data_IF_468393403335
#
_entry.id   IF_468393403335
#
_cell.length_a   1.000
_cell.length_b   1.000
_cell.length_c   1.000
_cell.angle_alpha   90.00
_cell.angle_beta   90.00
_cell.angle_gamma   90.00
#
_symmetry.space_group_name_H-M   'P 1'
#
loop_
_entity.id
_entity.type
_entity.pdbx_description
1 polymer ?
#
# COMPACT_ATOMS: atom_id res chain seq x y z
N UNK A 1 59.85 -24.88 27.87
CA UNK A 1 59.06 -25.59 29.22
C UNK A 1 58.63 -24.76 28.82
N UNK A 2 56.69 -25.13 29.14
CA UNK A 2 55.01 -24.81 29.11
C UNK A 2 54.64 -24.81 27.95
N UNK A 3 54.02 -26.09 27.22
CA UNK A 3 52.96 -25.92 26.28
C UNK A 3 51.67 -25.07 26.84
N UNK A 4 51.33 -24.13 26.15
CA UNK A 4 49.27 -23.88 26.40
C UNK A 4 48.99 -24.35 25.54
N UNK A 5 47.93 -25.08 26.03
CA UNK A 5 47.10 -25.71 24.80
C UNK A 5 45.66 -24.57 24.40
N UNK A 6 46.15 -24.69 22.70
CA UNK A 6 44.87 -23.65 22.04
C UNK A 6 43.76 -25.07 21.75
N UNK A 7 42.96 -24.47 22.77
CA UNK A 7 41.32 -24.93 22.52
C UNK A 7 40.28 -24.12 21.78
N UNK A 8 40.45 -24.83 20.25
CA UNK A 8 39.97 -24.15 18.99
C UNK A 8 38.20 -24.18 19.53
N UNK A 9 37.64 -23.74 19.88
CA UNK A 9 36.08 -23.54 19.59
C UNK A 9 36.17 -22.77 18.31
N UNK A 10 36.25 -23.77 17.53
CA UNK A 10 35.17 -23.58 15.92
C UNK A 10 33.48 -22.98 16.28
N UNK A 11 33.68 -21.68 16.15
CA UNK A 11 32.09 -21.22 16.13
C UNK A 11 31.68 -21.90 14.33
N UNK A 12 30.85 -22.92 14.45
CA UNK A 12 30.12 -23.17 12.75
C UNK A 12 29.91 -21.26 12.59
N UNK A 13 29.81 -20.85 12.04
CA UNK A 13 29.20 -19.49 11.38
C UNK A 13 28.31 -20.54 10.70
N UNK A 14 27.03 -20.36 11.59
CA UNK A 14 25.60 -20.32 10.38
C UNK A 14 25.71 -19.52 9.08
N UNK A 15 26.21 -20.44 8.16
CA UNK A 15 26.01 -19.86 7.12
C UNK A 15 24.43 -19.53 7.05
N UNK A 16 24.00 -17.93 6.75
CA UNK A 16 22.63 -17.83 6.51
C UNK A 16 21.88 -18.77 5.06
N UNK A 17 21.47 -19.36 5.04
CA UNK A 17 20.87 -19.54 3.93
C UNK A 17 20.32 -18.86 3.50
N UNK A 18 20.22 -18.24 2.36
CA UNK A 18 19.40 -17.50 1.54
C UNK A 18 18.19 -18.40 1.60
N UNK A 19 17.03 -18.29 1.80
CA UNK A 19 15.79 -18.28 1.50
C UNK A 19 16.12 -18.72 0.24
N UNK A 20 15.96 -19.86 -0.25
CA UNK A 20 14.73 -20.53 -1.71
C UNK A 20 13.47 -19.72 -1.45
N UNK A 21 13.40 -18.73 -2.40
CA UNK A 21 11.80 -18.98 -2.81
C UNK A 21 10.87 -19.99 -1.81
N UNK A 22 9.84 -19.62 -1.07
CA UNK A 22 8.85 -20.55 -0.57
C UNK A 22 8.46 -21.89 -1.25
N UNK A 23 8.95 -22.94 -0.78
CA UNK A 23 8.62 -24.27 -2.13
C UNK A 23 7.16 -23.74 -3.08
N UNK A 24 7.43 -23.81 -4.30
CA UNK A 24 6.60 -23.69 -5.68
C UNK A 24 5.07 -24.03 -4.33
N UNK A 25 4.29 -23.02 -4.81
CA UNK A 25 2.62 -23.12 -4.11
C UNK A 25 1.99 -24.46 -4.49
N UNK A 26 1.84 -25.06 -3.75
CA UNK A 26 1.49 -26.79 -4.06
C UNK A 26 0.41 -27.03 -5.75
N UNK A 27 0.63 -27.88 -6.26
CA UNK A 27 0.03 -28.27 -7.71
C UNK A 27 -1.41 -28.16 -7.26
N UNK A 28 -2.23 -27.88 -8.48
CA UNK A 28 -4.01 -28.31 -7.88
C UNK A 28 -4.31 -29.61 -7.67
N UNK A 29 -3.32 -30.51 -8.10
CA UNK A 29 -3.41 -31.38 -8.11
C UNK A 29 -3.30 -32.48 -6.38
N UNK A 30 -2.00 -31.61 -6.25
CA UNK A 30 -1.68 -31.92 -4.86
C UNK A 30 -2.56 -31.23 -3.85
N UNK A 31 -3.11 -30.35 -3.62
CA UNK A 31 -4.22 -29.44 -3.28
C UNK A 31 -5.27 -30.33 -3.15
N UNK A 32 -6.12 -30.77 -4.45
CA UNK A 32 -6.91 -31.66 -4.35
C UNK A 32 -6.68 -33.39 -3.90
N UNK A 33 -5.45 -33.25 -3.92
CA UNK A 33 -5.46 -34.49 -3.03
C UNK A 33 -5.42 -34.66 -1.39
N UNK A 34 -4.90 -33.38 -0.95
CA UNK A 34 -5.13 -32.93 0.44
C UNK A 34 -6.15 -33.03 0.79
N UNK A 35 -6.86 -32.05 0.20
CA UNK A 35 -8.56 -32.13 0.50
C UNK A 35 -9.06 -33.19 0.24
N UNK A 36 -9.04 -34.18 -0.14
CA UNK A 36 -9.27 -35.68 -0.36
C UNK A 36 -8.83 -36.15 1.23
N UNK A 37 -7.54 -36.24 1.43
CA UNK A 37 -7.20 -36.87 2.55
C UNK A 37 -7.56 -36.21 3.76
N UNK A 38 -8.28 -34.93 3.66
CA UNK A 38 -8.93 -34.28 4.30
C UNK A 38 -9.75 -34.35 4.96
N UNK A 39 -11.18 -34.75 3.65
CA UNK A 39 -12.48 -35.44 3.27
C UNK A 39 -12.11 -36.49 4.10
N UNK A 40 -11.67 -37.56 4.00
CA UNK A 40 -11.59 -39.47 3.93
C UNK A 40 -10.78 -39.08 5.44
N UNK A 41 -10.72 -37.88 6.54
CA UNK A 41 -10.26 -38.41 8.08
C UNK A 41 -10.34 -37.42 8.42
N UNK A 42 -11.80 -37.23 8.15
CA UNK A 42 -12.70 -36.08 8.63
C UNK A 42 -11.93 -34.95 9.13
N UNK A 43 -11.01 -34.45 8.78
CA UNK A 43 -9.96 -33.18 9.72
C UNK A 43 -10.91 -31.63 9.09
N UNK A 44 -11.83 -31.92 8.06
CA UNK A 44 -12.89 -31.00 7.45
C UNK A 44 -13.42 -30.26 8.32
N UNK A 45 -13.48 -29.40 8.60
CA UNK A 45 -14.53 -28.46 9.31
C UNK A 45 -16.37 -28.52 8.66
N UNK A 46 -17.13 -28.11 9.03
CA UNK A 46 -18.44 -28.07 8.90
C UNK A 46 -18.48 -27.39 7.69
N UNK A 47 -17.78 -26.26 7.81
CA UNK A 47 -18.09 -24.80 6.34
C UNK A 47 -17.02 -25.81 5.38
N UNK A 48 -16.32 -26.21 5.25
CA UNK A 48 -14.90 -26.88 4.38
C UNK A 48 -15.98 -27.92 4.03
N UNK A 49 -16.53 -28.55 4.33
CA UNK A 49 -16.96 -30.11 3.01
C UNK A 49 -17.76 -29.65 2.79
N UNK A 50 -19.01 -28.95 2.74
CA UNK A 50 -19.73 -28.29 1.26
C UNK A 50 -18.81 -28.11 -0.22
N UNK A 51 -17.51 -27.34 0.30
CA UNK A 51 -17.02 -26.41 -0.84
C UNK A 51 -15.78 -27.72 -1.21
N UNK A 52 -15.20 -28.44 -0.26
CA UNK A 52 -14.28 -29.63 -0.73
C UNK A 52 -15.96 -30.57 -1.63
N UNK A 53 -16.86 -31.27 -1.24
CA UNK A 53 -17.52 -31.97 -1.51
C UNK A 53 -17.78 -31.40 -3.37
N UNK A 54 -18.42 -29.97 -3.42
CA UNK A 54 -18.67 -29.02 -4.63
C UNK A 54 -17.34 -29.09 -5.61
N UNK A 55 -16.10 -28.97 -5.13
CA UNK A 55 -14.93 -29.40 -6.09
C UNK A 55 -14.36 -30.81 -6.56
N UNK A 56 -14.78 -31.53 -5.11
CA UNK A 56 -14.58 -32.99 -5.99
C UNK A 56 -15.59 -34.22 -6.56
N UNK A 57 -16.59 -33.21 -6.77
CA UNK A 57 -17.96 -33.61 -7.61
C UNK A 57 -17.75 -32.93 -8.95
N UNK A 58 -17.13 -31.79 -8.79
CA UNK A 58 -17.43 -31.12 -9.90
C UNK A 58 -15.82 -31.44 -11.38
N UNK A 59 -14.90 -32.23 -10.45
CA UNK A 59 -13.56 -32.26 -11.18
C UNK A 59 -13.13 -31.01 -11.03
N UNK A 60 -12.01 -30.49 -12.17
CA UNK A 60 -11.54 -29.11 -12.21
C UNK A 60 -12.94 -28.58 -13.60
N UNK A 61 -13.59 -28.52 -12.96
CA UNK A 61 -15.31 -27.95 -13.73
C UNK A 61 -15.70 -27.41 -15.18
N UNK A 62 -15.96 -27.34 -15.89
CA UNK A 62 -15.98 -26.54 -16.96
C UNK A 62 -16.03 -25.22 -16.74
N UNK A 63 -15.10 -24.07 -17.65
CA UNK A 63 -14.86 -22.78 -17.21
C UNK A 63 -14.35 -22.61 -16.52
N UNK A 64 -12.88 -23.15 -15.02
CA UNK A 64 -12.26 -22.98 -14.59
C UNK A 64 -10.86 -23.58 -15.12
N UNK A 65 -10.00 -22.93 -14.33
CA UNK A 65 -8.15 -24.00 -14.28
C UNK A 65 -8.54 -24.29 -13.34
N UNK A 66 -7.22 -25.66 -13.34
CA UNK A 66 -7.25 -25.87 -12.20
C UNK A 66 -6.27 -24.96 -11.06
N UNK A 67 -5.53 -23.88 -11.62
CA UNK A 67 -4.94 -23.11 -10.67
C UNK A 67 -6.34 -22.12 -10.29
N UNK A 68 -7.25 -21.84 -10.52
CA UNK A 68 -8.08 -21.14 -9.94
C UNK A 68 -9.12 -22.05 -8.62
N UNK A 69 -9.13 -23.60 -9.56
CA UNK A 69 -9.98 -24.15 -8.66
C UNK A 69 -9.20 -24.50 -7.13
N UNK A 70 -8.19 -24.21 -7.01
CA UNK A 70 -7.15 -24.13 -6.40
C UNK A 70 -7.62 -22.94 -5.12
N UNK A 71 -7.45 -21.68 -5.74
CA UNK A 71 -7.58 -20.58 -5.72
C UNK A 71 -8.82 -20.53 -4.52
N UNK A 72 -10.03 -21.19 -5.48
CA UNK A 72 -11.62 -21.30 -4.59
C UNK A 72 -11.48 -21.79 -3.46
N UNK A 73 -11.03 -23.16 -3.33
CA UNK A 73 -10.80 -24.65 -2.11
C UNK A 73 -10.13 -23.45 -1.20
N UNK A 74 -9.35 -22.10 -1.20
CA UNK A 74 -8.12 -21.12 -0.68
C UNK A 74 -9.24 -21.02 0.51
N UNK A 75 -10.09 -19.87 -0.37
CA UNK A 75 -10.99 -18.64 0.22
C UNK A 75 -12.36 -18.54 0.60
N UNK A 76 -12.49 -19.97 0.47
CA UNK A 76 -13.96 -21.02 1.00
C UNK A 76 -15.05 -19.92 1.17
N UNK A 77 -15.79 -19.29 1.87
CA UNK A 77 -16.49 -18.23 1.96
C UNK A 77 -16.58 -17.22 1.70
N UNK A 78 -15.07 -16.78 1.60
CA UNK A 78 -14.47 -15.54 0.89
C UNK A 78 -14.56 -15.66 -0.21
N UNK A 79 -14.51 -16.64 -1.30
CA UNK A 79 -14.29 -16.89 -2.50
C UNK A 79 -15.30 -15.89 -3.42
N UNK A 80 -16.30 -15.99 -3.15
CA UNK A 80 -17.34 -15.16 -3.77
C UNK A 80 -17.15 -13.38 -4.17
N UNK A 81 -16.44 -12.90 -3.19
CA UNK A 81 -15.69 -11.53 -3.05
C UNK A 81 -14.90 -11.31 -3.63
N UNK A 82 -13.12 -11.92 -3.33
CA UNK A 82 -12.29 -11.96 -4.38
C UNK A 82 -12.21 -12.23 -5.30
N UNK A 83 -13.24 -12.89 -6.49
CA UNK A 83 -12.56 -13.33 -7.57
C UNK A 83 -12.70 -11.90 -8.60
N UNK A 84 -12.45 -12.35 -9.66
CA UNK A 84 -12.11 -11.19 -11.17
C UNK A 84 -13.58 -10.67 -10.67
N UNK A 85 -13.77 -9.60 -11.07
CA UNK A 85 -14.66 -8.90 -11.62
C UNK A 85 -15.85 -8.75 -10.72
N UNK A 86 -15.14 -9.29 -9.17
CA UNK A 86 -15.90 -8.63 -7.87
C UNK A 86 -15.82 -6.95 -7.69
N UNK A 87 -17.04 -6.04 -7.47
CA UNK A 87 -16.80 -4.78 -6.78
C UNK A 87 -16.95 -4.63 -5.84
N UNK A 88 -16.86 -5.53 -4.61
CA UNK A 88 -15.85 -5.60 -3.39
C UNK A 88 -14.77 -5.11 -2.95
N UNK A 89 -14.71 -3.95 -2.40
CA UNK A 89 -13.27 -3.35 -1.77
C UNK A 89 -12.38 -3.77 -0.74
N UNK A 90 -13.51 -3.84 0.54
CA UNK A 90 -13.02 -5.16 1.96
C UNK A 90 -14.34 -5.45 2.47
N UNK A 91 -13.30 -6.37 2.87
CA UNK A 91 -14.14 -7.51 4.03
C UNK A 91 -13.83 -7.35 4.96
N UNK A 92 -14.63 -7.47 6.29
CA UNK A 92 -14.38 -7.72 7.80
C UNK A 92 -14.70 -8.70 8.12
N UNK A 93 -13.99 -9.70 8.95
CA UNK A 93 -14.67 -10.63 10.02
C UNK A 93 -13.90 -10.47 11.23
N UNK A 94 -14.81 -9.96 12.15
CA UNK A 94 -14.83 -9.79 13.58
C UNK A 94 -14.64 -10.11 14.52
N UNK A 95 -14.26 -11.70 14.57
CA UNK A 95 -14.29 -12.92 15.58
C UNK A 95 -15.06 -13.82 14.61
N UNK A 96 -15.14 -15.07 15.39
CA UNK A 96 -15.80 -16.13 15.82
C UNK A 96 -16.89 -15.98 15.68
N UNK A 97 -18.32 -16.25 14.76
CA UNK A 97 -19.53 -16.88 15.24
C UNK A 97 -20.12 -14.92 14.59
N UNK A 98 -19.02 -14.05 14.24
CA UNK A 98 -19.95 -12.91 13.57
C UNK A 98 -19.69 -13.19 12.30
N UNK A 99 -20.79 -12.45 11.72
CA UNK A 99 -20.90 -12.60 10.17
C UNK A 99 -20.07 -11.42 8.98
N UNK A 100 -19.74 -12.27 7.94
CA UNK A 100 -18.78 -11.66 6.90
C UNK A 100 -19.59 -10.43 6.84
N UNK A 101 -18.43 -9.25 7.23
CA UNK A 101 -19.46 -7.70 6.09
C UNK A 101 -18.49 -7.76 5.17
N UNK A 102 -18.99 -6.83 3.99
CA UNK A 102 -18.51 -6.79 2.85
C UNK A 102 -18.59 -4.67 2.72
N UNK A 103 -17.65 -4.41 1.60
CA UNK A 103 -17.59 -3.11 1.71
C UNK A 103 -17.82 -3.29 -0.28
N UNK A 104 -18.76 -2.68 -0.81
CA UNK A 104 -18.65 -3.10 -2.04
C UNK A 104 -19.49 -0.96 -2.48
N UNK A 105 -18.99 -0.71 -3.28
CA UNK A 105 -18.74 0.85 -3.64
C UNK A 105 -19.26 1.99 -2.69
N UNK A 106 -18.41 1.36 -1.16
CA UNK A 106 -18.37 2.25 -0.33
C UNK A 106 -19.84 2.11 0.77
N UNK A 107 -20.27 0.94 0.51
CA UNK A 107 -21.86 1.08 0.92
C UNK A 107 -21.30 -0.55 1.33
N UNK A 108 -21.67 -1.04 3.31
CA UNK A 108 -21.54 -2.05 3.89
C UNK A 108 -22.66 -2.78 3.91
N UNK A 109 -22.26 -4.22 3.90
CA UNK A 109 -23.42 -5.19 3.75
C UNK A 109 -23.00 -6.15 4.79
N UNK A 110 -24.09 -6.84 5.09
CA UNK A 110 -23.65 -8.10 6.09
C UNK A 110 -23.95 -9.04 5.68
N UNK A 111 -23.73 -10.17 4.80
CA UNK A 111 -23.26 -11.48 3.78
C UNK A 111 -24.40 -12.52 4.69
N UNK A 112 -25.00 -12.44 6.25
CA UNK A 112 -25.57 -13.21 7.16
C UNK A 112 -24.22 -14.42 7.31
N UNK A 113 -23.18 -14.68 6.58
CA UNK A 113 -22.22 -16.00 6.45
C UNK A 113 -21.44 -15.76 7.57
N UNK A 114 -21.72 -16.71 8.74
CA UNK A 114 -20.86 -16.96 10.24
C UNK A 114 -19.62 -17.78 9.87
N UNK A 115 -18.78 -17.52 10.62
CA UNK A 115 -17.49 -18.54 10.35
C UNK A 115 -17.27 -18.61 12.09
N UNK A 116 -16.37 -20.10 11.80
CA UNK A 116 -16.24 -20.77 13.13
C UNK A 116 -15.30 -19.86 13.44
N UNK A 117 -14.46 -20.36 15.20
CA UNK A 117 -13.00 -19.89 15.09
C UNK A 117 -12.01 -20.83 14.52
N UNK A 118 -12.46 -21.50 14.83
CA UNK A 118 -11.19 -22.84 13.91
C UNK A 118 -10.92 -22.39 12.46
N UNK A 119 -12.03 -22.08 11.58
CA UNK A 119 -11.96 -21.79 10.12
C UNK A 119 -11.24 -20.14 10.21
N UNK A 120 -11.35 -19.80 11.13
CA UNK A 120 -10.92 -18.69 11.07
C UNK A 120 -9.20 -18.19 11.89
N UNK A 121 -8.93 -19.27 12.60
CA UNK A 121 -7.65 -19.43 13.07
C UNK A 121 -6.86 -19.94 11.71
N UNK A 122 -7.05 -21.03 11.09
CA UNK A 122 -7.02 -22.23 9.75
C UNK A 122 -7.03 -20.61 8.64
N UNK A 123 -7.15 -19.86 8.44
CA UNK A 123 -7.51 -18.84 7.29
C UNK A 123 -6.39 -17.55 7.70
N UNK A 124 -6.28 -17.34 8.74
CA UNK A 124 -5.19 -16.83 9.39
C UNK A 124 -3.94 -17.25 9.26
N UNK A 125 -3.24 -18.46 9.96
CA UNK A 125 -2.20 -19.37 9.39
C UNK A 125 -1.83 -19.44 8.12
N UNK A 126 -2.95 -19.45 6.86
CA UNK A 126 -2.46 -20.27 5.67
C UNK A 126 -2.10 -18.80 5.30
N UNK A 127 -2.80 -17.50 5.07
CA UNK A 127 -2.59 -16.23 4.74
C UNK A 127 -1.21 -15.97 5.30
N UNK A 128 -0.69 -16.08 6.38
CA UNK A 128 0.63 -16.02 7.10
C UNK A 128 1.79 -16.64 6.30
N UNK A 129 1.54 -18.23 6.53
CA UNK A 129 2.34 -18.85 5.93
C UNK A 129 2.87 -18.48 4.05
N UNK A 130 1.56 -18.00 3.68
CA UNK A 130 1.93 -17.80 2.23
C UNK A 130 2.96 -16.08 2.08
N UNK A 131 2.47 -15.53 2.95
CA UNK A 131 3.18 -14.20 2.93
C UNK A 131 4.31 -14.41 3.71
N UNK A 132 5.00 -15.61 4.03
CA UNK A 132 6.79 -15.66 4.46
C UNK A 132 6.27 -15.15 6.06
N UNK A 133 5.39 -15.38 7.09
CA UNK A 133 5.57 -14.33 7.89
C UNK A 133 5.74 -15.58 9.24
N UNK A 134 5.19 -16.94 9.10
CA UNK A 134 5.40 -17.81 9.73
C UNK A 134 6.35 -19.16 8.55
N UNK A 135 6.49 -20.26 9.29
CA UNK A 135 6.69 -21.48 8.95
C UNK A 135 6.18 -22.31 9.26
N UNK A 136 5.92 -23.43 8.11
CA UNK A 136 5.15 -24.86 8.81
C UNK A 136 5.91 -25.34 9.91
N UNK A 137 7.06 -25.40 10.25
CA UNK A 137 8.02 -25.92 11.23
C UNK A 137 7.07 -25.39 12.75
N UNK A 138 6.89 -23.67 12.49
CA UNK A 138 6.66 -23.11 13.70
C UNK A 138 5.74 -22.34 13.41
N UNK A 139 4.11 -22.73 12.99
CA UNK A 139 2.92 -21.69 12.49
C UNK A 139 2.26 -20.87 13.22
N UNK A 140 2.75 -21.05 14.73
CA UNK A 140 2.14 -20.22 15.88
C UNK A 140 3.46 -18.73 16.49
N UNK A 141 4.38 -19.39 15.51
CA UNK A 141 5.27 -18.36 16.11
C UNK A 141 4.98 -16.64 15.00
N UNK A 142 4.50 -16.10 15.02
CA UNK A 142 4.15 -14.31 14.88
C UNK A 142 5.17 -13.75 14.72
N UNK A 143 6.25 -13.91 14.78
CA UNK A 143 7.30 -13.21 15.13
C UNK A 143 7.63 -12.17 14.10
N UNK A 144 6.73 -11.00 13.78
CA UNK A 144 6.71 -10.01 13.06
C UNK A 144 5.81 -9.23 13.67
N UNK A 145 6.63 -7.64 13.74
CA UNK A 145 5.39 -6.89 14.36
C UNK A 145 4.39 -6.80 15.57
N UNK A 146 5.53 -7.19 16.93
CA UNK A 146 4.27 -7.42 17.82
C UNK A 146 4.12 -8.60 18.09
N UNK A 147 4.10 -9.68 17.19
CA UNK A 147 3.15 -11.02 17.35
C UNK A 147 1.72 -11.43 17.12
N UNK A 148 0.83 -10.40 16.83
CA UNK A 148 -0.46 -10.46 17.06
C UNK A 148 -1.03 -9.39 15.95
N UNK A 149 -0.70 -9.04 15.07
CA UNK A 149 -1.18 -7.97 14.18
C UNK A 149 -0.27 -8.38 12.93
N UNK A 150 -0.34 -8.55 11.75
CA UNK A 150 -0.32 -8.62 10.60
C UNK A 150 -0.83 -8.56 9.84
N UNK A 151 -0.32 -6.93 8.90
CA UNK A 151 -0.55 -6.96 7.61
C UNK A 151 0.92 -7.61 6.33
N UNK A 152 -0.67 -8.07 5.24
CA UNK A 152 0.36 -8.66 4.64
C UNK A 152 -0.21 -8.63 3.10
N UNK A 153 0.52 -8.29 1.69
CA UNK A 153 -0.22 -9.01 0.50
C UNK A 153 -0.30 -10.14 -0.02
N UNK A 154 -1.31 -10.92 -0.56
CA UNK A 154 -1.27 -12.03 -1.49
C UNK A 154 -2.13 -12.17 -2.22
N UNK A 155 -1.74 -12.75 -3.17
CA UNK A 155 -2.81 -12.86 -4.53
C UNK A 155 -1.62 -12.86 -5.75
N UNK A 156 -2.61 -13.43 -6.79
CA UNK A 156 -2.26 -14.00 -8.13
C UNK A 156 -1.98 -12.35 -9.09
N UNK A 157 -1.82 -11.76 -10.15
CA UNK A 157 -1.89 -10.51 -10.74
C UNK A 157 -3.49 -10.02 -10.95
N UNK A 158 -4.74 -10.99 -10.92
CA UNK A 158 -5.80 -11.10 -11.13
C UNK A 158 -6.57 -10.88 -9.36
N UNK A 159 -5.59 -10.78 -8.61
CA UNK A 159 -5.77 -11.66 -7.39
C UNK A 159 -5.36 -11.16 -6.25
N UNK A 160 -5.07 -9.97 -6.48
CA UNK A 160 -4.15 -9.13 -5.46
C UNK A 160 -4.80 -8.37 -4.11
N UNK A 161 -4.34 -9.63 -2.97
CA UNK A 161 -5.16 -9.16 -1.24
C UNK A 161 -4.52 -8.78 -0.50
N UNK A 162 -4.77 -7.39 -0.08
CA UNK A 162 -4.07 -7.02 1.23
C UNK A 162 -4.73 -7.26 2.46
N UNK A 163 -4.42 -8.18 3.32
CA UNK A 163 -5.07 -7.94 4.31
C UNK A 163 -4.64 -8.20 5.67
N UNK A 164 -5.39 -7.87 7.37
CA UNK A 164 -4.71 -7.35 8.16
C UNK A 164 -5.29 -8.45 9.01
N UNK A 165 -4.56 -9.48 9.85
CA UNK A 165 -4.92 -10.48 11.18
C UNK A 165 -4.78 -9.96 12.49
N UNK A 166 -5.35 -10.57 13.25
CA UNK A 166 -5.45 -9.75 14.50
C UNK A 166 -5.91 -10.65 15.59
N UNK A 167 -4.84 -11.32 16.76
CA UNK A 167 -5.66 -12.01 17.84
C UNK A 167 -5.42 -11.32 19.17
N UNK A 168 -6.14 -12.08 20.06
CA UNK A 168 -5.56 -12.03 21.67
C UNK A 168 -4.12 -11.97 21.74
N UNK A 169 -3.90 -10.86 22.55
CA UNK A 169 -4.66 -9.66 23.52
C UNK A 169 -5.80 -8.32 22.40
N UNK A 170 -4.94 -8.75 21.26
CA UNK A 170 -5.23 -7.20 20.83
C UNK A 170 -6.55 -7.48 20.37
N UNK A 171 -7.39 -8.40 19.89
CA UNK A 171 -8.67 -9.19 19.45
C UNK A 171 -9.15 -10.00 20.70
N UNK A 172 -9.54 -9.39 21.99
CA UNK A 172 -9.55 -9.81 23.26
C UNK A 172 -11.08 -10.85 22.70
N UNK A 173 -11.95 -10.66 21.64
CA UNK A 173 -13.47 -11.13 21.46
C UNK A 173 -12.33 -12.71 20.60
N UNK A 174 -11.58 -12.85 20.05
CA UNK A 174 -11.23 -13.60 19.59
C UNK A 174 -10.05 -12.98 18.29
N UNK A 175 -10.06 -13.90 17.28
CA UNK A 175 -9.20 -13.60 15.61
C UNK A 175 -10.21 -12.71 15.12
N UNK A 176 -9.48 -11.97 14.39
CA UNK A 176 -10.04 -11.34 13.25
C UNK A 176 -9.20 -11.15 11.98
N UNK A 177 -9.68 -10.75 10.64
CA UNK A 177 -9.18 -10.61 9.54
C UNK A 177 -9.86 -9.31 8.68
N UNK A 178 -9.24 -8.46 8.35
CA UNK A 178 -9.64 -7.54 7.41
C UNK A 178 -9.13 -7.64 6.10
N UNK A 179 -9.68 -7.50 4.93
CA UNK A 179 -9.31 -7.90 3.81
C UNK A 179 -9.17 -6.86 2.71
N UNK A 180 -8.21 -6.35 2.15
CA UNK A 180 -8.66 -5.72 1.42
C UNK A 180 -8.76 -6.13 -0.04
N UNK A 181 -9.66 -5.94 -1.31
CA UNK A 181 -9.22 -6.09 -2.77
C UNK A 181 -8.95 -5.49 -3.26
N UNK A 182 -7.46 -5.83 -4.05
CA UNK A 182 -6.79 -4.71 -4.59
C UNK A 182 -6.92 -4.63 -6.22
N UNK A 183 -7.29 -3.67 -6.52
CA UNK A 183 -7.58 -3.77 -8.07
C UNK A 183 -6.97 -4.81 -9.43
N UNK A 184 -7.19 -5.64 -9.93
CA UNK A 184 -6.76 -6.39 -11.10
C UNK A 184 -5.83 -5.59 -12.07
N UNK A 185 -6.45 -4.27 -12.53
CA UNK A 185 -5.92 -3.48 -13.18
C UNK A 185 -5.77 -2.46 -12.71
N UNK A 186 -4.52 -1.25 -12.46
CA UNK A 186 -4.71 -0.14 -12.50
C UNK A 186 -5.28 0.67 -13.65
N UNK A 187 -5.93 1.73 -13.05
CA UNK A 187 -6.80 2.83 -13.89
C UNK A 187 -5.04 3.90 -14.39
N UNK A 188 -5.56 4.22 -15.74
CA UNK A 188 -4.22 5.32 -16.29
C UNK A 188 -4.80 6.69 -15.83
N UNK A 189 -4.03 7.43 -16.27
CA UNK A 189 -4.11 8.61 -16.39
C UNK A 189 -5.41 9.17 -17.47
N UNK A 190 -5.69 8.23 -18.69
CA UNK A 190 -6.76 8.79 -19.64
C UNK A 190 -7.68 7.84 -18.74
N UNK A 191 -8.00 7.17 -18.37
CA UNK A 191 -8.92 6.55 -17.59
C UNK A 191 -9.68 7.37 -16.12
N UNK A 192 -8.73 8.17 -15.85
CA UNK A 192 -8.82 9.18 -14.87
C UNK A 192 -9.62 10.72 -15.24
N UNK A 193 -8.97 10.87 -16.48
CA UNK A 193 -9.67 11.99 -16.95
C UNK A 193 -10.79 11.88 -17.62
N UNK A 194 -11.12 10.78 -18.73
CA UNK A 194 -12.29 10.31 -19.18
C UNK A 194 -13.52 9.45 -18.26
N UNK A 195 -13.27 9.33 -16.94
CA UNK A 195 -14.39 8.65 -16.51
C UNK A 195 -15.20 9.69 -16.02
N UNK A 196 -16.74 9.18 -16.42
CA UNK A 196 -17.83 10.18 -16.58
C UNK A 196 -17.45 11.41 -15.18
N UNK A 197 -17.34 12.30 -15.41
CA UNK A 197 -17.21 13.49 -14.97
C UNK A 197 -15.62 14.16 -14.56
N UNK A 198 -14.76 13.05 -15.08
CA UNK A 198 -13.16 13.21 -14.62
C UNK A 198 -12.71 13.25 -12.92
N UNK A 199 -11.59 12.45 -13.01
CA UNK A 199 -11.25 12.30 -11.67
C UNK A 199 -10.79 13.80 -11.41
N UNK A 200 -9.64 14.22 -12.39
CA UNK A 200 -9.14 15.39 -12.77
C UNK A 200 -9.22 15.94 -14.55
N UNK A 201 -8.77 17.28 -14.59
CA UNK A 201 -8.64 17.64 -15.83
C UNK A 201 -7.43 17.11 -16.67
N UNK A 202 -7.40 16.80 -17.83
CA UNK A 202 -6.16 16.41 -19.03
C UNK A 202 -5.10 17.92 -18.14
N UNK A 203 -5.79 19.20 -18.46
CA UNK A 203 -4.11 20.07 -18.00
C UNK A 203 -3.96 19.88 -16.60
N UNK A 204 -4.50 19.47 -15.32
CA UNK A 204 -4.11 19.23 -14.02
C UNK A 204 -3.01 18.05 -14.50
N UNK A 205 -3.22 16.77 -14.93
CA UNK A 205 -2.73 15.76 -15.33
C UNK A 205 -1.67 15.71 -15.58
N UNK A 206 -1.61 16.91 -16.71
CA UNK A 206 -0.34 17.05 -17.88
C UNK A 206 0.39 17.89 -17.04
N UNK A 207 0.08 18.53 -16.02
CA UNK A 207 0.63 19.58 -15.08
C UNK A 207 1.44 18.85 -14.09
N UNK A 208 1.10 17.82 -13.37
CA UNK A 208 1.55 16.77 -12.55
C UNK A 208 2.84 16.07 -13.13
N UNK A 209 2.51 15.28 -14.66
CA UNK A 209 3.66 14.65 -14.70
C UNK A 209 4.53 15.25 -15.50
N UNK A 210 4.51 16.63 -15.80
CA UNK A 210 5.48 17.64 -16.01
C UNK A 210 6.45 17.69 -14.87
N UNK A 211 5.68 18.37 -13.64
CA UNK A 211 6.30 18.30 -12.59
C UNK A 211 7.49 17.31 -11.76
N UNK A 212 6.43 16.02 -11.68
CA UNK A 212 7.42 14.88 -11.85
C UNK A 212 8.54 14.85 -12.88
N UNK A 213 8.41 14.61 -13.74
CA UNK A 213 9.98 15.06 -14.52
C UNK A 213 10.67 15.91 -14.45
N UNK A 214 10.18 17.02 -13.98
CA UNK A 214 10.97 18.49 -13.77
C UNK A 214 11.88 18.18 -11.72
N UNK A 215 11.54 17.60 -11.39
CA UNK A 215 12.20 16.78 -9.93
C UNK A 215 11.37 17.15 -8.93
N UNK A 216 9.78 17.89 -9.27
CA UNK A 216 9.18 18.08 -8.17
C UNK A 216 8.54 16.96 -7.32
N UNK A 217 8.71 17.03 -6.13
CA UNK A 217 7.63 16.39 -4.90
C UNK A 217 6.27 16.40 -4.58
N UNK A 218 5.71 15.68 -4.89
CA UNK A 218 4.16 15.61 -4.96
C UNK A 218 3.61 14.85 -3.18
N UNK A 219 2.92 15.84 -2.88
CA UNK A 219 2.51 15.40 -1.64
C UNK A 219 0.75 14.66 -2.00
N UNK A 220 0.50 13.92 -2.04
CA UNK A 220 -1.16 13.58 -2.40
C UNK A 220 -1.89 13.31 -1.05
N UNK A 221 -3.08 14.27 -0.74
CA UNK A 221 -3.41 14.15 0.18
C UNK A 221 -4.79 13.46 0.39
N UNK A 222 -5.73 12.96 1.26
CA UNK A 222 -7.07 12.93 1.27
C UNK A 222 -7.56 11.77 2.09
N UNK A 223 -8.73 11.62 2.78
CA UNK A 223 -8.97 10.69 4.02
C UNK A 223 -9.12 8.93 3.11
N UNK A 224 -8.71 8.15 3.96
CA UNK A 224 -9.05 6.79 4.02
C UNK A 224 -10.37 6.67 2.60
N UNK A 225 -9.82 6.01 1.02
CA UNK A 225 -10.19 5.20 0.05
C UNK A 225 -10.28 6.17 -0.93
N UNK A 226 -10.15 7.63 -0.78
CA UNK A 226 -10.39 8.75 -1.62
C UNK A 226 -9.87 8.67 -2.92
N UNK A 227 -8.83 7.57 -3.08
CA UNK A 227 -8.24 7.36 -4.39
C UNK A 227 -7.26 7.71 -4.22
N UNK A 228 -5.97 8.00 -3.11
CA UNK A 228 -4.54 9.13 -3.01
C UNK A 228 -4.06 7.32 -4.11
N UNK A 229 -3.79 6.46 -3.87
CA UNK A 229 -3.34 4.90 -4.07
C UNK A 229 -3.17 5.05 -5.87
N UNK A 230 -4.60 5.18 -6.02
CA UNK A 230 -4.98 4.68 -7.73
C UNK A 230 -4.43 6.16 -8.47
N UNK A 231 -4.68 7.69 -7.96
CA UNK A 231 -3.86 8.77 -8.44
C UNK A 231 -2.36 8.38 -8.29
N UNK A 232 -1.90 7.90 -7.33
CA UNK A 232 -0.35 7.78 -7.28
C UNK A 232 0.00 6.53 -8.32
N UNK A 233 -0.89 5.59 -8.76
CA UNK A 233 -0.63 4.65 -9.71
C UNK A 233 -0.48 5.01 -11.20
N UNK A 234 -1.87 5.94 -11.21
CA UNK A 234 -1.40 6.37 -12.47
C UNK A 234 -0.48 7.26 -13.23
N UNK A 235 -0.22 7.85 -12.09
CA UNK A 235 0.90 8.67 -12.30
C UNK A 235 2.59 7.94 -12.67
N UNK A 236 2.56 7.13 -11.96
CA UNK A 236 3.81 6.00 -11.87
C UNK A 236 3.81 5.40 -13.23
N UNK A 237 2.32 5.31 -13.57
CA UNK A 237 2.48 4.07 -14.91
C UNK A 237 2.96 5.39 -16.06
N UNK A 238 2.37 6.46 -16.22
CA UNK A 238 2.78 7.51 -17.16
C UNK A 238 3.99 7.96 -17.32
N UNK A 239 5.24 7.75 -15.91
CA UNK A 239 6.45 7.84 -16.35
C UNK A 239 7.52 6.65 -16.10
N UNK A 240 6.76 5.79 -16.04
CA UNK A 240 7.31 3.97 -15.75
C UNK A 240 8.29 3.79 -16.65
N UNK A 241 8.32 4.33 -18.17
CA UNK A 241 9.53 4.32 -18.67
C UNK A 241 10.51 4.82 -18.64
N UNK A 242 10.51 6.60 -18.21
CA UNK A 242 11.34 7.21 -18.01
C UNK A 242 12.28 7.49 -16.77
N UNK A 243 11.94 6.93 -15.53
CA UNK A 243 12.42 7.25 -14.65
C UNK A 243 12.27 6.01 -13.90
N UNK A 244 14.09 5.78 -13.07
CA UNK A 244 14.04 4.71 -11.72
C UNK A 244 13.37 4.73 -10.69
N UNK A 245 11.84 4.14 -10.16
CA UNK A 245 11.30 4.25 -9.38
C UNK A 245 11.56 3.24 -8.34
N UNK A 246 11.50 3.81 -6.91
CA UNK A 246 11.54 3.00 -5.64
C UNK A 246 10.55 3.45 -4.83
N UNK A 247 9.88 2.24 -4.48
CA UNK A 247 8.88 2.48 -3.80
C UNK A 247 8.74 1.81 -2.68
N UNK A 248 8.45 2.72 -1.44
CA UNK A 248 8.35 2.13 0.09
C UNK A 248 7.40 2.35 0.32
N UNK A 249 6.82 1.00 1.15
CA UNK A 249 5.27 0.74 1.00
C UNK A 249 5.09 -0.40 2.52
N UNK A 250 4.44 -0.18 3.71
CA UNK A 250 4.27 -1.06 4.53
C UNK A 250 4.17 -2.38 3.96
N UNK A 251 3.40 -2.62 3.41
CA UNK A 251 3.25 -3.78 2.05
C UNK A 251 2.98 -3.73 0.71
N UNK A 252 3.70 -4.01 0.16
CA UNK A 252 3.50 -4.31 -1.80
C UNK A 252 1.94 -3.78 -2.20
N UNK A 253 1.63 -2.60 -2.44
CA UNK A 253 0.05 -2.40 -3.23
C UNK A 253 0.44 -1.80 -4.62
N UNK A 254 1.21 -0.79 -4.61
CA UNK A 254 1.42 -0.14 -5.94
C UNK A 254 2.04 -0.86 -7.13
N UNK A 255 1.58 -1.14 -8.18
CA UNK A 255 2.30 -1.31 -9.63
C UNK A 255 3.55 -0.91 -9.23
N UNK A 256 4.53 -1.75 -9.47
CA UNK A 256 6.22 -1.44 -9.78
C UNK A 256 6.47 -1.32 -11.08
N UNK A 257 7.17 -0.42 -11.24
CA UNK A 257 7.45 -0.15 -13.08
C UNK A 257 8.39 -1.42 -13.34
N UNK A 258 8.72 -1.39 -14.56
CA UNK A 258 10.16 -2.44 -15.13
C UNK A 258 11.37 -2.24 -14.81
N UNK A 259 11.76 -0.68 -14.17
CA UNK A 259 13.04 -0.68 -13.91
C UNK A 259 13.01 -0.31 -12.59
N UNK A 260 12.03 -0.73 -11.64
CA UNK A 260 11.32 -0.31 -10.29
C UNK A 260 12.12 -1.14 -9.31
N UNK A 261 12.23 -0.91 -7.90
CA UNK A 261 12.08 -1.68 -6.79
C UNK A 261 11.22 -1.16 -5.70
N UNK A 262 10.39 -2.57 -5.28
CA UNK A 262 9.98 -2.20 -4.38
C UNK A 262 10.51 -2.71 -2.61
N UNK A 263 9.96 -1.85 -1.46
CA UNK A 263 10.78 -2.27 -0.32
C UNK A 263 9.46 -2.51 0.50
N UNK A 264 9.12 -3.55 1.04
CA UNK A 264 8.23 -3.82 2.07
C UNK A 264 8.68 -3.33 3.77
N UNK A 265 8.14 -2.41 4.08
CA UNK A 265 8.69 -2.09 5.59
C UNK A 265 8.49 -2.94 6.86
N UNK A 266 7.22 -3.39 6.81
CA UNK A 266 6.92 -4.69 7.48
C UNK A 266 7.97 -5.86 7.17
N UNK A 267 8.11 -6.33 6.12
CA UNK A 267 9.15 -7.31 6.35
C UNK A 267 10.29 -6.97 6.20
N UNK A 268 10.94 -5.79 5.96
CA UNK A 268 12.40 -5.42 6.20
C UNK A 268 12.66 -5.75 8.07
N UNK A 269 11.53 -5.16 9.07
CA UNK A 269 11.78 -4.83 10.10
C UNK A 269 12.20 -3.84 10.24
N UNK A 270 12.12 -2.59 9.58
CA UNK A 270 12.43 -1.47 9.42
C UNK A 270 11.71 -0.11 9.59
N UNK A 271 12.20 0.91 10.29
CA UNK A 271 11.29 2.15 9.90
C UNK A 271 11.45 2.90 8.25
N UNK A 272 10.59 3.23 8.09
CA UNK A 272 10.34 3.85 6.50
C UNK A 272 11.54 4.98 6.49
N UNK A 273 11.44 5.81 7.41
CA UNK A 273 13.11 6.40 7.68
C UNK A 273 14.12 6.05 6.89
N UNK A 274 14.68 4.69 7.54
CA UNK A 274 15.57 4.28 7.44
C UNK A 274 15.50 3.21 6.24
N UNK A 275 14.45 3.09 5.33
CA UNK A 275 14.42 2.56 4.19
C UNK A 275 14.52 3.29 3.20
N UNK A 276 14.17 4.48 3.55
CA UNK A 276 14.53 6.28 2.55
C UNK A 276 15.88 6.10 2.55
N UNK A 277 16.49 6.09 3.63
CA UNK A 277 18.15 6.28 3.76
C UNK A 277 18.91 5.20 3.21
N UNK A 278 18.27 3.98 2.88
CA UNK A 278 19.10 2.80 2.22
C UNK A 278 18.91 3.04 0.31
N UNK A 279 17.72 3.73 0.16
CA UNK A 279 17.73 3.78 -1.03
C UNK A 279 17.86 4.61 -1.93
N UNK A 280 18.59 5.40 -0.76
CA UNK A 280 19.59 7.03 -1.57
C UNK A 280 20.36 6.19 -2.23
N UNK A 281 21.15 4.83 -2.13
CA UNK A 281 22.24 4.24 -2.17
C UNK A 281 22.09 3.41 -3.84
N UNK A 282 20.74 3.47 -4.04
CA UNK A 282 20.28 2.77 -5.24
C UNK A 282 20.03 3.21 -6.30
N UNK A 283 20.26 4.61 -6.79
CA UNK A 283 19.89 5.49 -7.22
C UNK A 283 18.72 6.37 -7.81
N UNK A 284 17.93 6.48 -7.26
CA UNK A 284 16.47 6.37 -7.55
C UNK A 284 16.55 7.76 -8.22
N UNK A 285 15.28 7.99 -9.07
CA UNK A 285 15.45 9.02 -10.25
C UNK A 285 13.67 9.70 -9.47
N UNK A 286 13.20 8.84 -8.84
CA UNK A 286 11.93 9.01 -7.71
C UNK A 286 11.92 7.98 -6.40
N UNK A 287 11.22 8.47 -5.48
CA UNK A 287 11.34 7.76 -4.35
C UNK A 287 10.06 7.96 -4.45
N UNK A 288 8.89 6.68 -3.89
CA UNK A 288 7.63 6.87 -3.20
C UNK A 288 7.25 6.08 -2.32
N UNK A 289 6.58 7.12 -1.36
CA UNK A 289 6.45 6.70 0.25
C UNK A 289 4.62 6.68 0.32
N UNK A 290 4.63 5.20 0.20
CA UNK A 290 2.98 4.69 0.39
C UNK A 290 2.27 5.58 1.32
N UNK A 291 2.66 6.18 2.24
CA UNK A 291 2.36 6.57 3.48
C UNK A 291 3.06 7.53 4.20
N UNK A 292 2.68 8.65 4.55
CA UNK A 292 3.61 9.13 5.71
C UNK A 292 2.77 9.53 6.72
N UNK A 293 3.28 9.51 8.12
CA UNK A 293 2.59 9.35 8.80
C UNK A 293 3.70 9.89 10.33
N UNK A 294 4.65 9.52 9.94
CA UNK A 294 5.56 9.95 11.23
C UNK A 294 7.02 10.48 10.51
N UNK A 295 7.79 10.35 11.51
CA UNK A 295 9.29 10.93 11.09
C UNK A 295 10.03 10.66 9.55
N UNK A 296 9.66 9.68 8.91
CA UNK A 296 9.48 9.48 7.55
C UNK A 296 9.37 10.60 6.67
N UNK A 297 8.43 11.68 6.71
CA UNK A 297 8.50 12.68 6.40
C UNK A 297 10.08 13.76 6.18
N UNK A 298 10.82 13.88 7.53
CA UNK A 298 11.55 14.42 7.30
C UNK A 298 12.91 14.33 6.23
N UNK A 299 12.82 12.83 6.77
CA UNK A 299 13.99 11.62 5.33
C UNK A 299 13.74 12.27 4.06
N UNK A 300 12.48 12.22 3.92
CA UNK A 300 11.69 12.45 2.38
C UNK A 300 12.49 13.78 1.92
N UNK A 301 12.03 15.02 2.71
CA UNK A 301 12.08 16.16 2.62
C UNK A 301 13.87 16.29 2.33
N UNK A 302 14.96 15.59 3.45
CA UNK A 302 16.46 15.37 2.80
C UNK A 302 16.46 14.77 1.58
N UNK A 303 15.72 13.49 1.05
CA UNK A 303 15.94 13.02 0.69
C UNK A 303 15.71 14.10 -1.19
N UNK A 304 14.53 14.56 -1.15
CA UNK A 304 14.19 15.78 -1.94
C UNK A 304 15.19 16.79 -2.10
N UNK A 305 15.54 17.33 -0.82
CA UNK A 305 17.06 18.79 -1.10
C UNK A 305 18.17 17.85 -1.64
N UNK A 306 18.31 16.72 -1.47
CA UNK A 306 19.72 16.42 -2.22
C UNK A 306 19.60 15.79 -3.78
N UNK A 307 18.26 16.19 -4.24
CA UNK A 307 18.15 15.98 -5.44
C UNK A 307 17.08 14.57 -5.98
N UNK A 308 16.56 14.14 -5.19
CA UNK A 308 16.01 12.67 -5.04
C UNK A 308 14.19 12.83 -4.61
N UNK A 309 13.80 13.76 -5.55
CA UNK A 309 12.40 14.16 -5.57
C UNK A 309 11.36 13.05 -5.30
N UNK A 310 10.57 12.74 -4.69
CA UNK A 310 9.21 11.76 -4.38
C UNK A 310 7.71 12.00 -4.41
N UNK A 311 7.20 11.25 -4.28
CA UNK A 311 5.53 11.00 -4.61
C UNK A 311 5.05 9.96 -2.78
N UNK A 312 4.44 10.90 -2.07
CA UNK A 312 4.17 11.03 -1.15
C UNK A 312 3.00 11.16 -0.69
N UNK A 313 1.84 10.28 0.00
CA UNK A 313 0.77 9.95 0.19
C UNK A 313 0.65 10.82 1.74
N UNK A 314 -0.47 11.21 2.25
CA UNK A 314 -0.91 11.22 3.42
C UNK A 314 -2.19 11.89 4.15
N UNK A 315 -2.83 11.84 4.94
CA UNK A 315 -4.22 11.83 5.23
C UNK A 315 -4.20 13.21 5.39
N UNK A 316 -5.13 13.51 5.10
CA UNK A 316 -5.26 15.44 5.20
C UNK A 316 -6.60 15.95 4.20
N UNK A 317 -7.75 16.32 5.43
CA UNK A 317 -8.85 17.08 4.72
C UNK A 317 -8.89 17.79 3.61
N UNK A 318 -7.16 18.67 3.37
CA UNK A 318 -7.77 19.72 2.28
C UNK A 318 -5.41 19.75 1.91
N UNK A 319 -5.18 20.38 1.13
CA UNK A 319 -3.63 20.50 0.59
C UNK A 319 -2.76 21.35 1.77
N UNK A 320 -3.71 22.45 2.54
CA UNK A 320 -2.67 23.31 3.27
C UNK A 320 -2.59 22.11 4.91
N UNK A 321 -3.67 21.75 5.32
CA UNK A 321 -3.37 20.69 6.39
C UNK A 321 -2.56 20.14 6.12
N UNK A 322 -3.12 19.11 4.85
CA UNK A 322 -1.21 18.31 4.74
C UNK A 322 0.17 18.67 4.34
N UNK A 323 0.27 19.81 4.17
CA UNK A 323 1.48 20.62 3.97
C UNK A 323 1.71 21.00 5.48
N UNK A 324 0.81 20.93 6.58
CA UNK A 324 0.91 21.26 8.39
C UNK A 324 1.34 20.02 8.52
N UNK A 325 0.61 18.89 7.83
CA UNK A 325 0.72 17.68 8.62
C UNK A 325 2.69 17.21 8.39
N UNK A 326 2.88 17.62 7.15
CA UNK A 326 4.01 16.85 6.54
C UNK A 326 5.12 17.63 7.55
N UNK A 327 5.13 19.14 7.98
CA UNK A 327 5.96 19.71 8.51
C UNK A 327 5.86 19.22 9.71
N UNK A 328 5.14 18.70 10.70
CA UNK A 328 4.30 18.61 11.74
C UNK A 328 5.18 17.15 11.69
N UNK A 329 4.73 16.10 10.94
CA UNK A 329 5.62 14.47 11.15
C UNK A 329 7.49 14.86 10.84
N UNK A 330 7.87 15.40 10.54
CA UNK A 330 8.99 16.09 10.07
C UNK A 330 9.60 16.61 10.98
N UNK A 331 9.04 16.88 12.38
CA UNK A 331 9.81 17.94 13.31
C UNK A 331 9.20 16.19 14.88
N UNK A 332 8.83 15.14 14.58
CA UNK A 332 8.29 14.33 15.84
C UNK A 332 9.38 13.59 16.13
N UNK A 333 10.47 13.37 15.39
CA UNK A 333 11.64 12.69 16.53
C UNK A 333 12.64 13.88 16.74
N UNK A 334 12.60 15.64 16.70
CA UNK A 334 13.41 16.16 17.48
C UNK A 334 14.62 16.17 16.95
N UNK A 335 14.81 15.70 15.18
CA UNK A 335 16.13 16.14 15.11
C UNK A 335 15.98 17.47 13.87
N UNK A 336 14.89 17.68 13.61
CA UNK A 336 14.97 19.33 12.95
C UNK A 336 13.79 20.23 13.37
N UNK A 337 13.96 20.80 13.78
CA UNK A 337 12.94 22.19 14.17
C UNK A 337 12.06 22.56 13.30
N UNK A 338 10.72 23.30 13.54
CA UNK A 338 9.32 23.50 12.52
C UNK A 338 10.76 24.79 11.66
N UNK A 339 11.39 25.55 12.33
CA UNK A 339 11.74 26.74 11.38
C UNK A 339 12.77 25.66 9.95
N UNK A 340 13.82 24.86 10.22
CA UNK A 340 14.22 24.65 9.60
C UNK A 340 13.70 23.53 8.97
N UNK A 341 12.50 22.89 9.00
CA UNK A 341 11.37 22.78 8.07
C UNK A 341 10.92 22.49 6.99
N UNK A 342 10.31 24.13 7.65
CA UNK A 342 9.78 25.18 6.94
C UNK A 342 10.75 25.56 5.76
N UNK A 343 11.85 25.93 6.34
CA UNK A 343 13.36 26.61 5.39
C UNK A 343 13.72 25.31 4.30
N UNK A 344 13.49 24.16 4.72
CA UNK A 344 13.37 23.62 3.50
C UNK A 344 12.42 23.42 2.62
N UNK A 345 11.25 23.25 3.04
CA UNK A 345 9.83 23.59 1.95
C UNK A 345 10.05 24.92 1.04
N UNK A 346 10.45 25.91 2.16
CA UNK A 346 10.19 27.07 1.04
C UNK A 346 11.60 27.75 0.70
N UNK A 347 12.90 27.02 0.78
CA UNK A 347 14.12 27.66 0.01
C UNK A 347 14.15 27.20 -1.40
N UNK A 348 12.94 26.11 -2.02
CA UNK A 348 13.27 25.71 -3.67
C UNK A 348 14.45 24.88 -3.61
N UNK A 349 14.96 24.53 -2.43
CA UNK A 349 15.84 23.09 -2.61
C UNK A 349 14.66 22.36 -2.84
N UNK A 350 13.26 21.97 -2.37
CA UNK A 350 12.93 21.05 -2.70
C UNK A 350 11.06 21.47 -2.93
N UNK A 351 11.40 21.24 -4.24
CA UNK A 351 10.04 22.06 -5.31
C UNK A 351 8.46 21.49 -4.62
N UNK A 352 7.88 21.90 -4.38
CA UNK A 352 6.65 21.30 -3.46
C UNK A 352 5.44 21.21 -4.02
N UNK A 353 4.86 20.44 -4.57
CA UNK A 353 2.86 20.29 -5.25
C UNK A 353 2.41 19.72 -4.18
N UNK A 354 1.25 19.97 -3.45
CA UNK A 354 0.57 19.54 -2.91
C UNK A 354 -0.89 19.26 -3.44
N UNK A 355 -1.42 17.64 -3.66
CA UNK A 355 -2.83 17.39 -4.39
C UNK A 355 -3.47 17.25 -3.41
N UNK A 356 -5.00 18.00 -3.18
CA UNK A 356 -6.06 16.89 -2.47
C UNK A 356 -7.25 16.12 -3.22
N UNK A 357 -7.59 14.93 -3.15
CA UNK A 357 -8.38 14.11 -3.66
C UNK A 357 -9.27 13.88 -2.67
N UNK A 358 -10.50 14.13 -3.03
CA UNK A 358 -11.80 13.43 -1.74
C UNK A 358 -13.28 13.97 -2.76
N UNK A 359 -14.12 14.07 -2.17
CA UNK A 359 -15.64 13.75 -2.43
C UNK A 359 -16.01 15.37 -2.98
N UNK A 360 -16.32 15.75 -4.21
CA UNK A 360 -16.48 16.77 -4.70
C UNK A 360 -17.49 16.58 -6.18
N UNK A 361 -18.52 17.34 -6.02
CA UNK A 361 -19.78 17.13 -6.67
C UNK A 361 -20.36 15.68 -6.51
N UNK A 362 -20.57 14.64 -5.34
CA UNK A 362 -20.83 13.79 -5.09
C UNK A 362 -20.39 12.60 -5.43
N UNK A 363 -19.09 13.04 -6.20
CA UNK A 363 -17.88 12.00 -6.78
C UNK A 363 -16.49 12.24 -6.46
N UNK A 364 -15.47 11.21 -6.02
CA UNK A 364 -14.26 11.03 -5.60
C UNK A 364 -13.37 12.08 -7.19
N UNK A 365 -13.07 13.28 -6.78
CA UNK A 365 -12.09 14.32 -7.71
C UNK A 365 -11.03 14.74 -7.12
N UNK A 366 -10.08 15.19 -7.60
CA UNK A 366 -8.56 16.15 -7.42
C UNK A 366 -9.67 17.43 -7.49
N UNK A 367 -9.58 18.02 -6.24
CA UNK A 367 -10.45 19.54 -5.85
C UNK A 367 -9.27 19.85 -5.68
N UNK A 368 -8.05 20.28 -5.04
CA UNK A 368 -6.90 21.32 -5.03
C UNK A 368 -6.05 20.53 -5.77
N UNK A 369 -4.64 21.46 -5.83
CA UNK A 369 -3.60 21.90 -6.45
C UNK A 369 -2.98 22.75 -6.26
N UNK A 370 -2.11 22.85 -5.46
CA UNK A 370 -0.93 23.78 -4.59
C UNK A 370 0.17 23.72 -5.08
N UNK A 371 1.22 24.85 -4.96
CA UNK A 371 2.44 24.74 -5.05
C UNK A 371 3.19 25.80 -3.91
N UNK A 372 4.36 24.82 -3.17
CA UNK A 372 4.20 25.95 -2.16
C UNK A 372 5.62 26.98 -2.68
N UNK A 373 5.63 27.94 -2.65
CA UNK A 373 5.79 29.06 -2.67
C UNK A 373 7.57 29.47 -2.30
N UNK A 374 8.58 30.14 -2.92
CA UNK A 374 9.99 29.78 -2.49
C UNK A 374 9.72 31.97 -2.28
N UNK A 375 9.99 31.70 -0.86
CA UNK A 375 10.47 32.86 -0.14
C UNK A 375 11.63 33.17 0.55
N UNK A 376 12.39 34.56 0.30
CA UNK A 376 13.39 34.89 0.84
C UNK A 376 13.29 35.82 1.94
N UNK A 377 13.81 34.79 2.91
CA UNK A 377 13.42 34.87 4.39
C UNK A 377 12.84 34.09 5.51
N UNK A 378 12.80 34.49 6.69
CA UNK A 378 12.10 33.42 7.30
C UNK A 378 10.93 34.52 7.97
N UNK A 379 9.53 34.39 7.00
CA UNK A 379 8.27 35.60 6.91
C UNK A 379 7.60 34.09 8.35
N UNK A 380 7.52 34.74 9.52
CA UNK A 380 7.39 34.05 10.72
C UNK A 380 5.74 34.32 10.28
N UNK A 381 5.05 33.47 9.66
CA UNK A 381 3.40 33.54 9.37
C UNK A 381 3.01 32.10 9.58
N UNK A 382 2.01 32.30 10.52
CA UNK A 382 1.16 30.64 10.81
C UNK A 382 1.07 29.76 9.70
N UNK A 383 1.10 30.14 8.14
CA UNK A 383 0.78 29.39 6.81
C UNK A 383 1.80 29.08 6.00
N UNK A 384 2.09 28.20 5.73
CA UNK A 384 3.28 27.91 4.33
C UNK A 384 3.00 28.94 3.58
N UNK A 385 3.87 29.72 2.71
CA UNK A 385 3.52 30.26 1.09
C UNK A 385 3.16 29.49 0.12
N UNK A 386 2.08 29.69 -0.61
CA UNK A 386 1.28 28.93 -1.46
C UNK A 386 0.52 29.35 -2.37
N UNK A 387 1.05 28.66 -3.87
CA UNK A 387 0.27 29.33 -4.91
C UNK A 387 -0.48 27.95 -5.48
N UNK A 388 -2.30 28.30 -5.61
CA UNK A 388 -3.42 27.70 -5.82
C UNK A 388 -2.98 27.34 -7.56
N UNK A 389 -2.64 26.06 -7.53
CA UNK A 389 -2.43 25.75 -9.38
C UNK A 389 -4.17 25.89 -9.93
N UNK A 390 -4.37 24.88 -9.18
CA UNK A 390 -5.80 24.52 -9.33
C UNK A 390 -6.56 24.34 -8.28
N UNK A 391 -7.60 24.73 -8.79
CA UNK A 391 -9.43 24.81 -7.42
C UNK A 391 -10.84 23.85 -8.16
N UNK A 392 -10.92 23.10 -7.41
CA UNK A 392 -12.90 22.16 -7.42
C UNK A 392 -13.77 23.77 -7.67
N UNK A 393 -14.32 24.24 -8.75
CA UNK A 393 -15.57 25.22 -8.97
C UNK A 393 -16.71 24.29 -8.78
N UNK A 394 -17.44 24.22 -7.78
CA UNK A 394 -19.22 23.69 -7.31
C UNK A 394 -20.00 24.39 -8.66
N UNK A 395 -20.05 25.58 -9.30
CA UNK A 395 -20.58 25.86 -9.92
C UNK A 395 -20.84 24.95 -11.38
N UNK A 396 -19.47 24.87 -11.78
CA UNK A 396 -19.23 24.16 -12.97
C UNK A 396 -19.41 22.89 -13.04
N UNK A 397 -18.77 22.33 -11.64
CA UNK A 397 -18.79 21.21 -11.02
C UNK A 397 -17.37 20.50 -11.60
N UNK A 398 -16.33 20.83 -12.11
CA UNK A 398 -15.18 20.94 -12.70
C UNK A 398 -14.08 21.49 -11.53
N UNK A 399 -12.55 21.29 -12.16
CA UNK A 399 -11.79 21.23 -11.74
C UNK A 399 -10.95 22.78 -12.74
N UNK A 400 -10.89 23.65 -12.13
CA UNK A 400 -10.66 24.77 -12.81
C UNK A 400 -8.73 25.34 -12.46
N UNK A 401 -8.37 25.56 -13.89
CA UNK A 401 -7.12 26.53 -13.45
C UNK A 401 -7.27 27.98 -12.75
N UNK A 402 -6.46 28.07 -11.20
CA UNK A 402 -6.43 29.32 -10.91
C UNK A 402 -5.06 30.51 -11.53
N UNK A 403 -3.89 29.87 -11.20
CA UNK A 403 -2.80 30.33 -11.53
C UNK A 403 -2.00 29.63 -12.38
N UNK A 404 -0.91 30.27 -12.78
CA UNK A 404 0.28 29.75 -13.05
C UNK A 404 1.41 29.61 -12.43
N UNK A 405 2.09 28.32 -12.80
CA UNK A 405 3.12 28.23 -11.72
C UNK A 405 3.92 29.63 -11.50
N UNK A 406 4.74 29.47 -10.84
CA UNK A 406 5.30 30.77 -9.63
C UNK A 406 6.76 29.81 -9.10
N UNK A 407 6.88 28.54 -9.61
CA UNK A 407 8.28 28.06 -8.82
C UNK A 407 9.26 27.87 -10.19
N UNK A 408 10.34 27.86 -9.58
CA UNK A 408 11.74 27.84 -10.95
C UNK A 408 11.62 26.42 -12.04
N UNK A 409 10.90 25.24 -11.40
CA UNK A 409 10.78 24.09 -11.98
C UNK A 409 9.64 24.32 -13.38
N UNK A 410 8.92 25.37 -12.81
CA UNK A 410 7.69 25.71 -14.18
C UNK A 410 8.78 26.87 -15.06
N UNK A 411 9.77 27.35 -15.48
CA UNK A 411 9.94 27.97 -16.12
C UNK A 411 11.23 27.19 -17.53
N UNK A 412 10.16 27.67 -18.29
CA UNK A 412 10.19 27.14 -20.15
C UNK A 412 8.95 26.42 -20.26
N UNK A 413 8.25 27.10 -20.97
CA UNK A 413 6.95 26.55 -21.57
C UNK A 413 5.99 25.46 -20.87
N UNK A 414 5.25 25.10 -19.68
CA UNK A 414 4.42 24.92 -19.97
C UNK A 414 2.86 25.68 -20.53
#
# INVERSE_FOLDING_TARGET
MSEFFMNGHTEKRSEMRVHDPPDAAPTPDERLAELRFCQDTGRLSNWQRPVAETLLRAGLGEGYTAAEWAEVAWYGPLDAWVRAGSRVSDMFIDGPDRTIVVVEEGNRSDTGIRVCDEWLRWTQRQLLLRAGFVTPDDPDDWRGADGQIVHALYGTADRRLRFAVTRPPYAPDGATVAVRVLPARWRTIDDLVQHEGGVLSREAADLLIEAIRRGVTLLIAGSAGSGKTTLTAALLQAIAAEKRVIIIEDARELPLPPDGMAVEVLRSRSSFAHCVRLTLRQRPDLIVLGEVRGPEALAMLEAAATGHPGICTIHAPDTLTALRNLERFATLNGLASPGVVRGMMTSGAVPLIAVHIGIYGGRRRVGQIVEVIVTSGSQAGDSLPHNPLFAFNHATNRLERKYPVQGAWGKGRL
#
